data_IF_012230658053
#
_entry.id   IF_012230658053
#
_cell.length_a   1.000
_cell.length_b   1.000
_cell.length_c   1.000
_cell.angle_alpha   90.00
_cell.angle_beta   90.00
_cell.angle_gamma   90.00
#
_symmetry.space_group_name_H-M   'P 1'
#
loop_
_entity.id
_entity.type
_entity.pdbx_description
1 polymer ?
#
# COMPACT_ATOMS: atom_id res chain seq x y z
N UNK A 1 -5.46 -2.37 -1.62
CA UNK A 1 -3.70 -1.97 -1.01
C UNK A 1 -3.27 -2.64 -0.16
N UNK A 2 -2.07 -3.12 0.14
CA UNK A 2 -1.61 -4.34 1.63
C UNK A 2 -0.46 -3.53 2.16
N UNK A 3 -1.24 -4.11 3.39
CA UNK A 3 -0.21 -3.26 4.66
C UNK A 3 1.20 -3.77 4.90
N UNK A 4 1.89 -3.13 5.78
CA UNK A 4 3.10 -3.71 5.73
C UNK A 4 3.54 -5.12 6.46
N UNK A 5 2.33 -5.81 6.75
CA UNK A 5 1.87 -7.21 7.45
C UNK A 5 1.31 -8.20 6.48
N UNK A 6 1.18 -7.67 5.12
CA UNK A 6 0.67 -8.19 4.30
C UNK A 6 -1.00 -8.38 4.04
N UNK A 7 -1.73 -7.59 4.62
CA UNK A 7 -3.11 -7.67 4.96
C UNK A 7 -4.06 -6.66 3.80
N UNK A 8 -5.09 -6.78 2.95
CA UNK A 8 -5.59 -6.35 2.59
C UNK A 8 -6.57 -5.38 3.29
N UNK A 9 -6.00 -3.85 2.64
CA UNK A 9 -7.87 -2.67 3.28
C UNK A 9 -8.00 -1.83 2.32
N UNK A 10 -8.59 -1.14 2.35
CA UNK A 10 -9.54 -0.18 1.26
C UNK A 10 -8.89 1.26 2.07
N UNK A 11 -8.51 2.77 1.20
CA UNK A 11 -8.85 3.64 1.94
C UNK A 11 -10.19 3.79 2.46
N UNK A 12 -11.25 3.78 2.38
CA UNK A 12 -12.33 3.50 2.50
C UNK A 12 -12.46 3.19 5.09
N UNK A 13 -11.74 2.28 4.70
CA UNK A 13 -11.16 1.56 5.99
C UNK A 13 -10.49 2.46 6.36
N UNK A 14 -9.65 3.59 6.35
CA UNK A 14 -8.78 4.62 6.79
C UNK A 14 -10.21 5.34 7.60
N UNK A 15 -9.78 5.84 9.01
CA UNK A 15 -10.43 6.88 9.75
C UNK A 15 -9.60 7.39 10.46
N UNK A 16 -10.02 8.66 10.23
CA UNK A 16 -9.37 10.35 10.99
C UNK A 16 -9.51 10.16 12.22
N UNK A 17 -9.05 9.70 13.06
CA UNK A 17 -8.92 9.74 14.13
C UNK A 17 -8.59 11.35 14.99
N UNK A 18 -9.59 11.68 15.85
CA UNK A 18 -8.98 13.10 16.22
C UNK A 18 -7.82 12.45 17.52
N UNK A 19 -6.55 13.38 17.59
CA UNK A 19 -5.74 12.99 19.17
C UNK A 19 -5.44 14.23 19.25
N UNK A 20 -4.29 14.37 20.23
CA UNK A 20 -3.92 15.23 20.62
C UNK A 20 -2.45 15.36 20.29
N UNK A 21 -1.60 16.57 19.36
CA UNK A 21 -0.36 16.22 19.03
C UNK A 21 0.54 16.17 19.99
N UNK A 22 0.31 16.82 21.31
CA UNK A 22 1.06 15.89 22.59
C UNK A 22 0.38 16.72 23.39
N UNK A 23 1.12 16.47 24.66
CA UNK A 23 0.22 16.44 26.27
C UNK A 23 -0.28 17.39 26.34
N UNK A 24 -1.69 17.87 25.92
CA UNK A 24 -2.59 18.89 26.30
C UNK A 24 -2.37 20.08 25.20
N UNK A 25 -1.85 19.29 23.91
CA UNK A 25 -1.68 20.35 22.93
C UNK A 25 -2.68 20.42 21.79
N UNK A 26 -2.92 21.09 20.87
CA UNK A 26 -3.87 21.07 19.49
C UNK A 26 -4.15 20.08 19.12
N UNK A 27 -5.46 20.26 18.82
CA UNK A 27 -5.64 19.01 17.86
C UNK A 27 -5.03 18.63 16.97
N UNK A 28 -4.83 17.05 16.98
CA UNK A 28 -3.98 16.29 15.61
C UNK A 28 -4.95 15.37 15.10
N UNK A 29 -4.92 14.41 13.91
CA UNK A 29 -5.77 13.65 13.52
C UNK A 29 -4.38 12.31 13.08
N UNK A 30 -4.97 11.41 13.64
CA UNK A 30 -4.17 10.17 13.31
C UNK A 30 -5.31 9.58 12.16
N UNK A 31 -4.70 8.93 11.03
CA UNK A 31 -4.87 8.11 9.96
C UNK A 31 -4.86 6.88 10.57
N UNK A 32 -6.35 6.04 11.07
CA UNK A 32 -5.87 4.72 11.66
C UNK A 32 -6.67 3.78 10.79
N UNK A 33 -6.53 2.78 10.69
CA UNK A 33 -7.32 1.32 10.24
C UNK A 33 -8.29 0.56 11.56
N UNK A 34 -9.10 0.20 11.23
CA UNK A 34 -10.27 -0.47 11.78
C UNK A 34 -9.72 -1.61 13.12
N UNK A 35 -8.03 -2.01 12.51
CA UNK A 35 -7.51 -2.93 13.36
C UNK A 35 -6.30 -1.98 14.56
N UNK A 36 -7.10 -0.94 14.78
CA UNK A 36 -6.05 0.28 15.56
C UNK A 36 -4.98 0.69 15.09
N UNK A 37 -4.01 0.32 13.76
CA UNK A 37 -2.50 0.43 13.40
C UNK A 37 -3.32 1.88 12.94
N UNK A 38 -2.03 2.69 13.24
CA UNK A 38 -1.85 4.24 12.68
C UNK A 38 -1.02 4.16 10.94
N UNK A 39 -1.17 5.07 10.31
CA UNK A 39 -0.59 4.85 9.32
C UNK A 39 -0.07 5.95 8.65
N UNK A 40 -0.20 7.32 9.23
CA UNK A 40 -0.17 8.60 9.26
C UNK A 40 -0.53 9.46 10.17
N UNK A 41 -0.04 10.98 10.36
CA UNK A 41 -0.71 11.44 11.16
C UNK A 41 -0.36 13.61 10.49
N UNK A 42 -1.90 13.59 10.81
CA UNK A 42 -2.29 15.30 10.22
C UNK A 42 -1.83 16.29 11.85
N UNK A 43 -1.00 17.25 11.85
CA UNK A 43 -0.73 18.11 13.12
C UNK A 43 -1.33 19.49 12.79
N UNK A 44 -1.21 20.36 13.30
CA UNK A 44 -0.90 22.22 13.39
C UNK A 44 -0.29 22.34 13.58
N UNK A 45 0.77 22.72 12.75
CA UNK A 45 2.49 23.78 13.38
C UNK A 45 2.19 25.45 13.06
N UNK A 46 2.34 26.28 13.44
CA UNK A 46 2.61 27.82 13.05
C UNK A 46 1.39 28.04 12.03
N UNK A 47 0.39 27.67 12.33
CA UNK A 47 -0.73 28.53 11.47
C UNK A 47 -0.93 27.44 10.54
N UNK A 48 -0.08 26.17 9.73
CA UNK A 48 -0.28 25.62 8.75
C UNK A 48 -0.52 24.18 9.05
N UNK A 49 -1.65 23.35 8.75
CA UNK A 49 -1.35 21.98 8.90
C UNK A 49 -0.47 21.67 8.10
N UNK A 50 0.54 20.31 8.71
CA UNK A 50 1.33 19.16 7.84
C UNK A 50 1.17 17.48 8.30
N UNK A 51 1.59 16.77 7.50
CA UNK A 51 0.99 15.74 7.48
C UNK A 51 2.13 14.48 7.46
N UNK A 52 2.27 13.73 7.69
CA UNK A 52 3.31 12.47 7.57
C UNK A 52 2.68 10.75 7.67
N UNK A 53 3.73 10.26 7.16
CA UNK A 53 3.14 8.48 7.35
C UNK A 53 3.88 8.29 8.55
N UNK A 54 3.42 7.13 8.77
CA UNK A 54 3.69 6.84 10.23
C UNK A 54 5.28 6.22 9.84
N UNK A 55 5.62 5.71 9.10
CA UNK A 55 6.88 5.04 8.50
C UNK A 55 7.81 6.51 8.37
N UNK A 56 7.77 7.47 7.78
CA UNK A 56 8.27 8.55 7.64
C UNK A 56 8.52 9.46 8.67
N UNK A 57 9.86 10.37 8.68
CA UNK A 57 10.61 10.66 9.96
C UNK A 57 9.99 12.03 10.10
N UNK A 58 9.95 12.61 8.66
CA UNK A 58 9.67 13.92 7.90
C UNK A 58 8.54 14.25 8.36
N UNK A 59 8.05 15.72 8.90
CA UNK A 59 6.61 16.21 8.29
C UNK A 59 6.82 17.20 7.05
N UNK A 60 5.95 16.88 6.16
CA UNK A 60 5.57 17.48 5.35
C UNK A 60 4.38 18.51 4.97
N UNK A 61 4.60 19.46 4.33
CA UNK A 61 3.59 20.89 3.68
C UNK A 61 2.93 20.66 3.13
N UNK A 62 1.37 20.30 2.75
CA UNK A 62 0.44 19.80 2.18
C UNK A 62 0.37 20.62 0.60
N UNK A 63 0.55 19.65 -0.29
CA UNK A 63 0.43 20.09 -1.72
C UNK A 63 -0.77 20.82 -2.18
N UNK A 64 -1.00 22.23 -2.56
CA UNK A 64 -2.50 22.48 -3.19
C UNK A 64 -3.49 21.19 -4.13
N UNK A 65 -4.28 21.12 -3.16
CA UNK A 65 -5.33 20.09 -4.02
C UNK A 65 -5.47 20.29 -5.45
N UNK A 66 -5.24 19.52 -6.57
CA UNK A 66 -5.56 20.05 -7.77
C UNK A 66 -6.89 19.70 -8.32
N UNK A 67 -7.74 19.70 -9.14
CA UNK A 67 -9.05 19.35 -10.19
C UNK A 67 -9.84 20.39 -9.28
N UNK A 68 -11.12 20.03 -9.71
CA UNK A 68 -12.78 20.54 -9.54
C UNK A 68 -12.94 21.34 -7.98
N UNK A 69 -12.23 20.81 -7.18
CA UNK A 69 -12.88 21.14 -5.51
C UNK A 69 -11.45 22.50 -5.20
N UNK A 70 -10.49 21.90 -5.65
CA UNK A 70 -9.04 22.77 -5.52
C UNK A 70 -9.58 24.10 -4.48
N UNK A 71 -10.75 24.61 -5.44
CA UNK A 71 -10.98 26.18 -5.27
C UNK A 71 -11.89 26.60 -3.23
N UNK A 72 -11.95 24.74 -3.26
CA UNK A 72 -12.61 24.86 -1.90
C UNK A 72 -12.08 24.82 -0.97
N UNK A 73 -10.54 24.35 -1.04
CA UNK A 73 -10.10 23.38 0.03
C UNK A 73 -8.45 24.94 0.28
N UNK A 74 -8.51 25.69 1.15
CA UNK A 74 -7.15 26.14 1.72
C UNK A 74 -5.85 24.81 1.56
N UNK A 75 -4.77 25.49 0.87
CA UNK A 75 -3.74 24.85 0.53
C UNK A 75 -3.16 24.40 1.48
N UNK A 76 -2.89 25.33 2.68
CA UNK A 76 -1.88 25.04 3.94
C UNK A 76 -3.01 25.20 5.17
N UNK A 77 -4.36 24.58 4.63
CA UNK A 77 -5.22 24.30 5.73
C UNK A 77 -5.74 22.84 5.87
N UNK A 78 -6.11 22.55 6.75
CA UNK A 78 -6.78 20.92 7.16
C UNK A 78 -6.64 19.58 6.50
N UNK A 79 -7.79 19.82 5.62
CA UNK A 79 -8.17 19.21 4.06
C UNK A 79 -7.05 19.22 3.29
N UNK A 80 -6.75 19.80 2.93
CA UNK A 80 -5.42 19.57 1.94
C UNK A 80 -4.65 18.84 2.85
N UNK A 81 -3.96 18.62 3.68
CA UNK A 81 -3.35 18.07 4.56
C UNK A 81 -3.60 16.52 4.31
N UNK A 82 -4.75 16.48 5.04
CA UNK A 82 -5.98 15.30 5.22
C UNK A 82 -5.74 14.63 3.59
N UNK A 83 -6.13 15.45 2.60
CA UNK A 83 -6.18 14.31 1.15
C UNK A 83 -4.57 14.44 0.83
N UNK A 84 -3.36 15.22 1.21
CA UNK A 84 -2.37 14.52 0.59
C UNK A 84 -1.91 13.30 1.70
N UNK A 85 -2.25 13.13 2.57
CA UNK A 85 -1.46 12.00 3.69
C UNK A 85 -2.79 10.64 3.50
N UNK A 86 -4.28 10.98 2.49
CA UNK A 86 -4.50 9.75 1.96
C UNK A 86 -4.17 9.25 0.92
N UNK A 87 -3.40 10.57 -0.33
CA UNK A 87 -2.83 10.03 -1.25
C UNK A 87 -1.53 9.38 -1.26
N UNK A 88 -0.67 9.95 -0.25
CA UNK A 88 0.44 9.30 -0.27
C UNK A 88 0.08 8.00 0.18
N UNK A 89 -0.77 7.79 1.70
CA UNK A 89 -1.58 5.97 1.73
C UNK A 89 -1.34 5.28 0.59
N UNK A 90 -2.65 5.95 -0.19
CA UNK A 90 -2.62 5.04 -1.26
C UNK A 90 -1.59 5.04 -2.67
N UNK A 91 -0.57 5.77 -2.79
CA UNK A 91 0.48 5.57 -3.27
C UNK A 91 1.67 4.72 -2.54
N UNK A 92 1.85 5.08 -1.75
CA UNK A 92 2.96 3.80 -1.11
C UNK A 92 2.05 2.34 -1.13
N UNK A 93 1.18 2.31 -0.59
CA UNK A 93 0.31 0.53 -0.24
C UNK A 93 -0.32 0.00 -1.28
N UNK A 94 -0.54 0.84 -2.40
CA UNK A 94 -0.86 0.19 -3.78
C UNK A 94 -0.03 -0.71 -4.54
N UNK A 95 1.98 -0.01 -4.65
CA UNK A 95 2.27 -0.46 -4.97
C UNK A 95 2.98 -1.83 -4.77
N UNK A 96 2.29 -2.66 -3.55
CA UNK A 96 2.82 -3.70 -2.81
C UNK A 96 1.77 -4.43 -3.56
N UNK A 97 0.60 -4.56 -4.22
CA UNK A 97 -0.45 -5.11 -4.38
C UNK A 97 -0.02 -6.07 -5.82
N UNK A 98 1.12 -5.44 -6.54
CA UNK A 98 1.19 -6.00 -7.88
C UNK A 98 2.38 -6.84 -7.91
N UNK A 99 3.55 -6.48 -6.90
CA UNK A 99 4.41 -7.61 -6.72
C UNK A 99 4.49 -8.93 -6.47
N UNK A 100 3.27 -9.14 -5.76
CA UNK A 100 3.01 -9.87 -5.41
C UNK A 100 2.36 -11.41 -6.45
N UNK A 101 2.38 -10.23 -7.88
CA UNK A 101 1.54 -11.41 -9.25
C UNK A 101 2.93 -11.62 -10.01
N UNK A 102 4.38 -11.30 -9.81
CA UNK A 102 5.84 -11.65 -10.45
C UNK A 102 6.21 -12.72 -10.15
N UNK A 103 5.95 -12.75 -8.99
CA UNK A 103 6.21 -14.40 -8.66
C UNK A 103 5.99 -15.83 -8.84
N UNK A 104 4.63 -16.15 -8.71
CA UNK A 104 3.92 -16.79 -9.22
C UNK A 104 4.03 -17.24 -10.70
N UNK A 105 5.06 -17.06 -11.45
CA UNK A 105 4.94 -17.04 -12.72
C UNK A 105 5.81 -18.26 -13.26
N UNK A 106 7.05 -18.26 -12.09
CA UNK A 106 8.45 -18.58 -12.66
C UNK A 106 8.77 -20.29 -12.47
N UNK A 107 7.56 -20.71 -11.63
CA UNK A 107 7.83 -22.30 -10.89
C UNK A 107 7.27 -23.39 -11.29
N UNK A 108 6.84 -23.48 -12.53
CA UNK A 108 5.97 -24.51 -13.09
C UNK A 108 5.99 -24.46 -14.76
N UNK A 109 7.04 -24.79 -14.97
CA UNK A 109 7.72 -25.81 -16.31
C UNK A 109 8.98 -25.95 -16.62
N UNK A 110 9.48 -27.11 -15.88
CA UNK A 110 11.03 -27.38 -16.44
C UNK A 110 11.08 -28.86 -15.53
N UNK A 111 10.48 -29.78 -15.24
CA UNK A 111 10.01 -30.80 -14.45
C UNK A 111 9.29 -31.84 -14.50
N UNK A 112 8.59 -32.17 -16.15
CA UNK A 112 7.33 -33.18 -16.11
C UNK A 112 7.18 -33.50 -17.52
N UNK A 113 8.01 -33.88 -18.71
CA UNK A 113 7.52 -34.36 -19.88
C UNK A 113 8.82 -35.37 -20.02
N UNK A 114 9.53 -36.00 -19.08
CA UNK A 114 10.72 -37.10 -19.59
C UNK A 114 9.93 -38.47 -18.65
N UNK A 115 8.97 -39.30 -18.25
CA UNK A 115 9.08 -40.54 -18.32
C UNK A 115 7.47 -41.34 -18.69
N UNK A 116 7.40 -41.84 -19.86
CA UNK A 116 6.78 -42.35 -20.00
C UNK A 116 7.16 -44.19 -20.70
N UNK A 117 7.02 -44.95 -19.60
CA UNK A 117 7.94 -46.37 -19.28
C UNK A 117 7.47 -46.94 -20.44
N UNK A 118 7.90 -47.57 -21.01
CA UNK A 118 8.64 -49.25 -21.53
C UNK A 118 8.02 -50.34 -21.28
N UNK A 119 7.79 -51.30 -22.69
CA UNK A 119 7.74 -52.74 -22.74
C UNK A 119 6.85 -53.08 -23.53
N UNK A 120 7.02 -54.12 -24.30
CA UNK A 120 6.65 -55.23 -24.87
C UNK A 120 7.23 -55.70 -26.45
N UNK A 121 8.20 -56.20 -26.66
CA UNK A 121 8.33 -57.60 -27.09
C UNK A 121 7.73 -57.97 -28.40
N UNK A 122 8.68 -58.30 -29.75
CA UNK A 122 9.20 -59.97 -30.02
C UNK A 122 10.57 -59.54 -31.20
N UNK A 123 10.94 -60.89 -31.00
CA UNK A 123 11.92 -60.49 -32.01
C UNK A 123 11.92 -60.93 -33.62
N UNK A 124 12.79 -60.49 -34.66
CA UNK A 124 13.18 -61.37 -35.71
C UNK A 124 14.36 -60.47 -35.67
N UNK A 125 15.29 -60.76 -36.22
CA UNK A 125 16.12 -61.91 -36.61
C UNK A 125 17.08 -61.67 -37.95
N UNK A 126 18.56 -62.04 -37.46
CA UNK A 126 19.66 -62.19 -38.16
C UNK A 126 20.20 -61.02 -39.26
N UNK A 127 20.96 -60.83 -39.40
CA UNK A 127 21.98 -60.43 -40.11
C UNK A 127 22.43 -60.81 -41.37
N UNK A 128 22.55 -60.50 -42.29
CA UNK A 128 23.13 -60.61 -43.86
C UNK A 128 23.25 -59.58 -44.33
#
# INVERSE_FOLDING_TARGET
MIDDRGRAFDIEDVEMKTTAAWRNGPRAFDAELPDGRVLGHVMPYEGRWLWRLSDDVEWHDPEPVRGGIARFIDPDGREAAILNLLEAIETRYSASGTDMERDMGEAFTDADIMTGVEDATDASGVTR
#
